data_IF_669033762596
#
_entry.id   IF_669033762596
#
_cell.length_a   1.000
_cell.length_b   1.000
_cell.length_c   1.000
_cell.angle_alpha   90.00
_cell.angle_beta   90.00
_cell.angle_gamma   90.00
#
_symmetry.space_group_name_H-M   'P 1'
#
loop_
_entity.id
_entity.type
_entity.pdbx_description
1 polymer ?
#
# COMPACT_ATOMS: atom_id res chain seq x y z
N UNK A 1 -6.96 20.67 16.74
CA UNK A 1 -7.26 19.39 15.75
C UNK A 1 -7.58 19.96 14.63
N UNK A 2 -8.25 20.61 14.33
CA UNK A 2 -8.69 21.81 12.98
C UNK A 2 -7.12 22.34 12.35
N UNK A 3 -6.59 22.94 12.76
CA UNK A 3 -5.15 23.22 12.29
C UNK A 3 -4.24 22.44 11.69
N UNK A 4 -4.43 20.89 12.31
CA UNK A 4 -3.41 19.74 11.60
C UNK A 4 -4.32 19.19 10.89
N UNK A 5 -5.21 19.45 10.85
CA UNK A 5 -6.28 19.21 9.26
C UNK A 5 -6.31 20.20 8.28
N UNK A 6 -6.03 21.55 8.64
CA UNK A 6 -5.67 22.57 7.63
C UNK A 6 -4.48 21.71 6.78
N UNK A 7 -3.28 21.84 7.96
CA UNK A 7 -1.86 21.56 7.47
C UNK A 7 -1.83 20.35 6.76
N UNK A 8 -2.66 19.64 7.05
CA UNK A 8 -2.31 17.98 6.48
C UNK A 8 -3.02 18.18 5.03
N UNK A 9 -4.04 19.12 4.96
CA UNK A 9 -4.79 19.07 3.40
C UNK A 9 -4.01 20.08 2.58
N UNK A 10 -2.83 21.28 3.36
CA UNK A 10 -2.14 22.24 2.40
C UNK A 10 -0.79 21.24 1.85
N UNK A 11 -0.59 20.13 2.91
CA UNK A 11 0.27 19.72 2.47
C UNK A 11 0.39 18.31 0.92
N UNK A 12 -1.07 17.83 1.71
CA UNK A 12 -1.68 16.84 0.09
C UNK A 12 -1.66 18.04 -0.83
N UNK A 13 -2.22 19.31 -0.84
CA UNK A 13 -2.46 20.09 -1.81
C UNK A 13 -1.23 20.94 -2.87
N UNK A 14 -0.55 20.48 -1.61
CA UNK A 14 1.07 21.24 -2.07
C UNK A 14 1.67 20.38 -3.14
N UNK A 15 1.63 18.81 -2.74
CA UNK A 15 2.00 17.58 -3.46
C UNK A 15 1.42 17.18 -4.83
N UNK A 16 0.11 17.87 -5.40
CA UNK A 16 -0.92 18.46 -6.47
C UNK A 16 0.33 19.30 -7.21
N UNK A 17 0.65 19.99 -6.77
CA UNK A 17 1.58 21.08 -7.66
C UNK A 17 2.76 20.66 -8.22
N UNK A 18 3.18 19.68 -7.75
CA UNK A 18 4.36 18.55 -8.46
C UNK A 18 4.03 17.48 -9.10
N UNK A 19 2.78 17.50 -9.87
CA UNK A 19 1.79 16.13 -10.07
C UNK A 19 2.19 15.69 -11.48
N UNK A 20 3.18 16.15 -12.09
CA UNK A 20 3.10 15.34 -13.51
C UNK A 20 3.32 13.76 -13.92
N UNK A 21 3.57 13.58 -12.62
CA UNK A 21 4.15 11.94 -12.09
C UNK A 21 3.13 11.12 -10.92
N UNK A 22 2.28 11.92 -10.53
CA UNK A 22 1.97 11.40 -9.30
C UNK A 22 0.51 10.38 -9.14
N UNK A 23 0.08 9.80 -8.55
CA UNK A 23 -0.68 8.87 -8.68
C UNK A 23 -1.55 8.73 -7.39
N UNK A 24 -2.80 8.36 -7.39
CA UNK A 24 -3.34 8.16 -6.18
C UNK A 24 -3.69 6.42 -6.14
N UNK A 25 -3.21 5.49 -5.19
CA UNK A 25 -3.59 3.92 -5.58
C UNK A 25 -4.58 3.47 -4.18
N UNK A 26 -4.87 2.70 -4.47
CA UNK A 26 -6.19 1.86 -3.77
C UNK A 26 -6.26 0.80 -4.32
N UNK A 27 -5.91 0.16 -3.16
CA UNK A 27 -5.38 -1.87 -3.20
C UNK A 27 -6.66 -2.14 -2.28
N UNK A 28 -7.24 -3.35 -2.73
CA UNK A 28 -7.82 -4.07 -1.56
C UNK A 28 -7.27 -5.90 -2.20
N UNK A 29 -7.08 -6.90 -0.71
CA UNK A 29 -6.77 -7.95 -1.19
C UNK A 29 -7.05 -8.80 0.14
N UNK A 30 -6.08 -10.17 -0.21
CA UNK A 30 -5.77 -10.96 1.12
C UNK A 30 -4.20 -11.37 1.74
N UNK A 31 -4.06 -11.62 2.74
CA UNK A 31 -2.77 -11.50 2.97
C UNK A 31 -3.25 -13.03 4.41
N UNK A 32 -2.37 -14.03 3.91
CA UNK A 32 -2.34 -15.15 5.05
C UNK A 32 -1.59 -14.76 6.71
N UNK A 33 -1.89 -15.45 7.13
CA UNK A 33 -3.10 -16.70 7.47
C UNK A 33 -4.47 -16.20 7.07
N UNK A 34 -5.14 -14.98 7.82
CA UNK A 34 -6.55 -15.07 7.24
C UNK A 34 -6.68 -13.21 7.37
N UNK A 35 -6.31 -12.63 7.14
CA UNK A 35 -6.51 -11.44 6.63
C UNK A 35 -6.80 -10.58 5.57
N UNK A 36 -8.43 -9.89 5.72
CA UNK A 36 -8.26 -8.99 4.35
C UNK A 36 -8.14 -7.37 4.67
N UNK A 37 -7.48 -7.03 3.78
CA UNK A 37 -6.73 -5.72 4.13
C UNK A 37 -7.18 -4.42 2.48
N UNK A 38 -7.05 -3.34 3.14
CA UNK A 38 -7.34 -2.14 2.00
C UNK A 38 -6.03 -1.31 2.78
N UNK A 39 -5.67 -0.85 1.30
CA UNK A 39 -4.82 0.37 1.00
C UNK A 39 -5.36 1.68 -0.01
N UNK A 40 -4.76 3.06 1.34
CA UNK A 40 -5.04 3.77 0.27
C UNK A 40 -3.58 4.11 0.53
N UNK A 41 -2.81 4.87 -0.84
CA UNK A 41 -1.94 5.80 -1.17
C UNK A 41 -1.20 7.14 -2.35
N UNK A 42 -0.54 7.55 -1.86
CA UNK A 42 0.31 8.36 -2.88
C UNK A 42 1.49 7.66 -3.45
N UNK A 43 1.58 7.54 -5.03
CA UNK A 43 2.73 7.19 -5.85
C UNK A 43 3.40 8.19 -5.91
N UNK A 44 4.68 8.63 -6.03
CA UNK A 44 5.23 9.71 -7.41
C UNK A 44 6.39 8.91 -7.99
N UNK A 45 6.12 8.85 -9.30
CA UNK A 45 6.51 8.03 -10.03
C UNK A 45 8.37 9.39 -10.46
N UNK A 46 9.52 8.68 -10.65
CA UNK A 46 10.57 9.44 -10.85
C UNK A 46 10.85 8.37 -12.32
N UNK A 47 12.29 9.46 -12.56
CA UNK A 47 13.59 9.02 -13.98
C UNK A 47 13.15 7.11 -13.78
N UNK A 48 12.95 6.82 -15.09
CA UNK A 48 13.49 5.31 -15.54
C UNK A 48 11.92 4.36 -15.27
N UNK A 49 11.20 5.22 -14.42
CA UNK A 49 9.56 4.35 -14.26
C UNK A 49 9.92 3.95 -12.29
N UNK A 50 10.71 3.77 -11.79
CA UNK A 50 10.78 4.15 -10.56
C UNK A 50 9.52 5.06 -10.04
N UNK A 51 9.38 4.51 -8.28
CA UNK A 51 8.70 5.23 -7.68
C UNK A 51 8.82 5.12 -6.10
N UNK A 52 7.97 6.06 -5.29
CA UNK A 52 7.83 5.88 -4.06
C UNK A 52 6.34 5.90 -3.76
N UNK A 53 6.40 5.34 -3.03
CA UNK A 53 4.66 5.18 -2.73
C UNK A 53 4.47 5.43 -0.99
N UNK A 54 3.86 6.33 -0.41
CA UNK A 54 3.29 6.31 0.90
C UNK A 54 1.82 6.21 1.27
N UNK A 55 1.52 5.51 2.09
CA UNK A 55 0.08 4.09 2.14
C UNK A 55 -0.13 4.12 3.43
N UNK A 56 -1.04 4.00 3.63
CA UNK A 56 -2.05 3.54 4.67
C UNK A 56 -2.78 2.59 4.67
N UNK A 57 -2.78 1.66 4.93
CA UNK A 57 -3.42 0.20 5.12
C UNK A 57 -4.41 -0.25 6.97
N UNK A 58 -5.81 -0.88 6.37
CA UNK A 58 -6.32 -0.97 7.48
C UNK A 58 -6.97 -2.63 6.96
N UNK A 59 -6.90 -3.71 8.09
CA UNK A 59 -6.88 -4.92 7.70
C UNK A 59 -7.71 -5.44 9.00
N UNK A 60 -8.30 -6.87 8.46
CA UNK A 60 -9.09 -7.26 9.56
C UNK A 60 -9.00 -8.48 9.72
N UNK A 61 -8.74 -9.25 10.55
CA UNK A 61 -8.49 -10.56 10.85
C UNK A 61 -9.52 -11.20 11.09
N UNK A 62 -9.28 -12.23 10.07
CA UNK A 62 -10.73 -13.67 10.02
C UNK A 62 -10.15 -14.61 11.09
N UNK A 63 -10.69 -14.37 12.05
CA UNK A 63 -10.88 -15.73 12.79
C UNK A 63 -12.28 -16.80 12.51
N UNK A 64 -11.72 -18.38 12.36
CA UNK A 64 -12.58 -19.39 12.31
C UNK A 64 -13.38 -19.27 13.61
N UNK A 65 -14.96 -18.76 13.58
CA UNK A 65 -15.51 -18.96 14.92
C UNK A 65 -17.01 -18.24 14.89
N UNK A 66 -17.92 -19.25 15.07
CA UNK A 66 -19.38 -18.83 15.13
C UNK A 66 -19.56 -17.09 15.85
N UNK A 67 -19.54 -16.16 15.66
CA UNK A 67 -19.76 -14.57 16.03
C UNK A 67 -18.01 -13.89 15.81
N UNK A 68 -17.61 -14.89 15.74
CA UNK A 68 -15.89 -13.70 15.67
C UNK A 68 -15.27 -13.35 14.40
N UNK A 69 -16.44 -13.31 13.24
CA UNK A 69 -15.81 -13.11 12.08
C UNK A 69 -15.24 -11.68 11.36
N UNK A 70 -15.71 -10.64 12.90
CA UNK A 70 -14.66 -9.26 12.55
C UNK A 70 -14.03 -9.03 13.79
N UNK A 71 -13.27 -9.93 14.64
CA UNK A 71 -12.37 -9.50 15.81
C UNK A 71 -10.87 -9.26 15.25
N UNK A 72 -10.23 -8.24 15.17
CA UNK A 72 -9.25 -8.10 15.03
C UNK A 72 -8.51 -7.19 14.01
N UNK A 73 -8.99 -6.07 14.60
CA UNK A 73 -8.41 -4.77 13.74
C UNK A 73 -6.93 -4.35 13.47
N UNK A 74 -6.55 -4.15 12.10
CA UNK A 74 -5.21 -3.51 12.74
C UNK A 74 -5.53 -2.27 11.92
N UNK A 75 -4.20 -1.47 11.75
CA UNK A 75 -4.14 -0.21 11.04
C UNK A 75 -1.96 -0.13 10.53
N UNK A 76 -1.88 -0.06 9.85
CA UNK A 76 -0.33 0.41 9.39
C UNK A 76 -0.34 1.90 8.33
N UNK A 77 1.00 1.69 8.27
CA UNK A 77 1.33 2.97 6.73
C UNK A 77 2.99 2.67 6.49
N UNK A 78 3.18 3.05 5.74
CA UNK A 78 4.94 2.76 5.36
C UNK A 78 4.77 3.59 3.90
N UNK A 79 6.12 3.67 3.75
CA UNK A 79 7.14 4.07 2.51
C UNK A 79 7.76 2.95 1.84
N UNK A 80 7.18 2.93 0.54
CA UNK A 80 7.52 1.85 -0.30
C UNK A 80 8.33 2.18 -1.48
N UNK A 81 9.57 2.01 -1.72
CA UNK A 81 10.45 2.22 -2.93
C UNK A 81 9.83 1.15 -4.14
N UNK A 82 9.71 1.77 -5.35
CA UNK A 82 9.34 0.53 -6.54
C UNK A 82 10.68 0.58 -7.39
N UNK A 83 11.20 -0.61 -7.84
CA UNK A 83 12.20 -0.03 -8.31
C UNK A 83 11.69 -1.18 -9.81
N UNK A 84 11.75 -0.41 -11.07
CA UNK A 84 11.12 -0.75 -12.30
C UNK A 84 12.10 -2.18 -12.83
N UNK A 85 11.83 -3.29 -12.89
CA UNK A 85 12.50 -4.79 -13.56
C UNK A 85 12.32 -4.33 -14.81
N UNK A 86 11.45 -4.25 -15.48
CA UNK A 86 10.55 -4.63 -16.80
C UNK A 86 9.63 -4.01 -17.16
N UNK A 87 9.79 -3.65 -18.67
CA UNK A 87 8.20 -3.20 -18.88
C UNK A 87 8.08 -3.46 -20.61
N UNK A 88 6.81 -3.92 -20.50
CA UNK A 88 6.70 -4.56 -22.22
C UNK A 88 5.30 -3.68 -22.32
N UNK A 89 5.49 -2.46 -23.55
CA UNK A 89 3.96 -2.21 -23.93
C UNK A 89 3.68 -0.99 -22.87
N UNK A 90 2.32 -2.00 -22.50
CA UNK A 90 1.55 -1.00 -21.41
C UNK A 90 1.60 -1.72 -20.27
N UNK A 91 2.53 -2.66 -20.17
CA UNK A 91 2.76 -3.78 -19.07
C UNK A 91 4.33 -2.99 -17.97
N UNK A 92 3.93 -3.08 -16.59
CA UNK A 92 5.16 -3.22 -16.04
C UNK A 92 5.18 -3.87 -15.17
N UNK A 93 6.72 -4.68 -15.09
CA UNK A 93 6.88 -5.16 -13.58
C UNK A 93 8.21 -4.42 -12.63
N UNK A 94 7.53 -4.29 -11.40
CA UNK A 94 7.98 -3.67 -10.29
C UNK A 94 8.64 -4.51 -9.25
N UNK A 95 9.80 -4.21 -8.31
CA UNK A 95 9.88 -4.69 -7.00
C UNK A 95 9.78 -3.93 -6.12
N UNK A 96 9.14 -4.17 -5.20
CA UNK A 96 8.75 -2.94 -3.86
C UNK A 96 9.35 -3.46 -2.54
N UNK A 97 9.77 -2.40 -1.90
CA UNK A 97 10.64 -2.71 -0.47
C UNK A 97 10.45 -1.27 0.27
N UNK A 98 10.08 -1.19 1.36
CA UNK A 98 9.76 -0.42 2.10
C UNK A 98 9.79 -0.96 3.89
N UNK A 99 9.84 0.51 4.83
CA UNK A 99 9.45 -0.07 6.22
C UNK A 99 8.48 0.53 6.42
N UNK A 100 7.35 -0.12 7.21
CA UNK A 100 6.16 -0.44 7.72
C UNK A 100 6.00 -0.03 9.04
N UNK A 101 4.93 0.58 9.71
CA UNK A 101 4.98 0.77 11.26
C UNK A 101 3.28 0.70 11.08
N UNK A 102 2.54 0.17 12.26
CA UNK A 102 1.45 0.12 12.73
C UNK A 102 0.89 -0.33 13.93
N UNK A 103 0.09 -0.56 14.45
CA UNK A 103 -0.76 -1.25 15.45
C UNK A 103 -2.01 -2.35 15.36
N UNK A 104 -1.75 -3.45 16.30
CA UNK A 104 -2.46 -4.42 15.86
C UNK A 104 -3.03 -4.76 17.46
N UNK A 105 -4.44 -4.44 17.80
CA UNK A 105 -5.62 -4.74 19.00
C UNK A 105 -4.40 -3.76 20.34
N UNK A 106 -3.85 -2.75 19.78
CA UNK A 106 -3.49 -1.54 20.55
C UNK A 106 -1.91 -1.74 20.68
N UNK A 107 -1.48 -2.82 20.44
CA UNK A 107 -0.38 -3.05 19.95
C UNK A 107 0.83 -2.87 19.16
N UNK A 108 1.98 -1.80 19.22
CA UNK A 108 2.45 -0.87 18.06
C UNK A 108 3.68 -2.30 17.26
N UNK A 109 3.45 -2.25 16.17
CA UNK A 109 4.64 -2.74 15.83
C UNK A 109 5.41 -2.11 14.82
N UNK A 110 6.35 -2.47 14.34
CA UNK A 110 7.31 -2.03 13.15
C UNK A 110 8.14 -3.38 12.45
N UNK A 111 7.77 -3.11 10.87
CA UNK A 111 7.99 -3.98 9.77
C UNK A 111 8.67 -3.87 8.86
N UNK A 112 9.15 -4.82 7.83
CA UNK A 112 9.21 -3.98 6.22
C UNK A 112 8.09 -5.47 5.54
N UNK A 113 8.06 -4.19 4.29
CA UNK A 113 7.42 -4.65 3.35
C UNK A 113 8.18 -5.12 2.41
N UNK A 114 8.08 -5.98 1.66
CA UNK A 114 8.60 -6.53 0.48
C UNK A 114 7.83 -7.21 -0.94
N UNK A 115 8.07 -7.07 -1.88
CA UNK A 115 7.25 -8.41 -3.12
C UNK A 115 7.26 -7.22 -4.31
N UNK A 116 6.28 -7.89 -5.24
CA UNK A 116 6.25 -7.79 -6.85
C UNK A 116 5.08 -7.03 -7.25
N UNK A 117 4.98 -6.15 -8.27
CA UNK A 117 4.18 -5.45 -8.49
C UNK A 117 3.89 -5.34 -9.97
N UNK A 118 2.95 -6.12 -10.71
CA UNK A 118 2.96 -5.80 -11.89
C UNK A 118 1.30 -4.80 -12.05
N UNK A 119 1.54 -3.94 -13.12
CA UNK A 119 1.02 -2.92 -13.35
C UNK A 119 0.55 -2.56 -15.10
N UNK A 120 -0.59 -2.74 -14.80
CA UNK A 120 -1.14 -2.37 -17.02
C UNK A 120 -1.43 -1.48 -16.35
N UNK A 121 -1.00 -0.27 -18.00
CA UNK A 121 -1.79 1.24 -18.16
C UNK A 121 -2.73 1.25 -19.01
N UNK A 122 -3.77 1.74 -18.66
CA UNK A 122 -4.63 2.15 -19.64
C UNK A 122 -4.61 3.33 -20.34
N UNK A 123 -5.22 3.50 -21.67
CA UNK A 123 -5.16 4.49 -22.25
C UNK A 123 -5.45 6.24 -21.82
N UNK A 124 -6.08 6.36 -20.91
CA UNK A 124 -6.65 7.08 -19.90
C UNK A 124 -5.59 7.46 -19.25
N UNK A 125 -4.27 6.75 -18.77
CA UNK A 125 -3.53 6.76 -17.80
C UNK A 125 -3.76 6.13 -16.89
N UNK A 126 -4.75 5.62 -16.33
CA UNK A 126 -4.78 4.74 -15.11
C UNK A 126 -4.57 3.15 -14.97
N UNK A 127 -4.10 2.79 -13.76
CA UNK A 127 -3.68 1.59 -14.21
C UNK A 127 -4.29 0.47 -13.10
N UNK A 128 -4.18 -0.46 -13.82
CA UNK A 128 -4.68 -1.63 -13.21
C UNK A 128 -3.21 -2.24 -12.31
N UNK A 129 -3.06 -2.69 -11.31
CA UNK A 129 -1.82 -3.79 -10.22
C UNK A 129 -2.29 -4.83 -9.54
N UNK A 130 -1.55 -5.56 -9.87
CA UNK A 130 -1.85 -6.96 -9.20
C UNK A 130 -0.16 -6.82 -8.18
N UNK A 131 -0.61 -6.90 -7.26
CA UNK A 131 1.04 -7.28 -5.93
C UNK A 131 0.56 -7.75 -5.12
N UNK A 132 1.89 -8.91 -5.19
CA UNK A 132 2.13 -9.66 -4.07
C UNK A 132 3.17 -8.96 -3.34
N UNK A 133 2.11 -9.03 -1.79
CA UNK A 133 3.09 -8.35 -0.70
C UNK A 133 2.97 -9.47 -0.02
N UNK A 134 4.44 -9.42 0.89
CA UNK A 134 5.41 -10.09 1.89
C UNK A 134 5.66 -9.03 3.12
N UNK A 135 5.39 -9.28 4.28
CA UNK A 135 5.33 -8.20 5.79
C UNK A 135 6.14 -9.36 6.54
N UNK A 136 7.20 -8.47 6.73
CA UNK A 136 7.53 -9.07 8.17
C UNK A 136 7.59 -8.08 9.27
N UNK A 137 6.59 -8.60 10.15
CA UNK A 137 6.81 -7.74 11.76
C UNK A 137 7.48 -7.94 12.88
N UNK A 138 8.00 -6.72 13.20
CA UNK A 138 8.87 -7.15 14.94
C UNK A 138 7.62 -6.54 15.69
N UNK A 139 8.09 -6.90 16.99
CA UNK A 139 7.48 -6.35 18.02
C UNK A 139 6.56 -7.48 18.66
N UNK A 140 4.93 -7.43 17.67
CA UNK A 140 3.88 -7.95 17.59
C UNK A 140 3.17 -8.01 16.64
N UNK A 141 2.21 -8.62 16.80
CA UNK A 141 1.66 -9.43 15.60
C UNK A 141 1.85 -10.69 14.53
N UNK A 142 1.61 -11.03 13.50
CA UNK A 142 2.04 -12.11 13.11
C UNK A 142 3.60 -11.57 12.35
N UNK A 143 4.28 -12.38 12.68
CA UNK A 143 5.83 -12.03 12.34
C UNK A 143 5.81 -12.39 10.43
N UNK A 144 5.32 -13.05 10.10
CA UNK A 144 5.30 -12.98 8.71
C UNK A 144 3.68 -12.97 8.10
N UNK A 145 3.46 -12.43 6.73
CA UNK A 145 2.02 -12.46 6.17
C UNK A 145 2.30 -12.21 4.64
N UNK A 146 1.84 -13.02 3.88
CA UNK A 146 2.07 -13.00 2.61
C UNK A 146 0.92 -13.11 1.60
N UNK A 147 0.60 -12.46 0.86
CA UNK A 147 -0.64 -12.27 0.18
C UNK A 147 -0.80 -11.83 -1.02
N UNK A 148 -1.72 -11.82 -1.78
CA UNK A 148 -1.99 -11.02 -3.06
C UNK A 148 -3.00 -9.81 -2.76
N UNK A 149 -3.02 -8.75 -3.77
CA UNK A 149 -3.78 -7.58 -3.50
C UNK A 149 -3.76 -7.29 -5.42
N UNK A 150 -4.93 -6.82 -5.69
CA UNK A 150 -5.48 -5.74 -6.46
C UNK A 150 -5.50 -4.89 -6.32
N UNK A 151 -5.17 -4.24 -6.96
CA UNK A 151 -5.07 -2.66 -7.26
C UNK A 151 -5.49 -1.61 -8.46
N UNK A 152 -5.79 -0.37 -8.31
CA UNK A 152 -5.97 0.64 -9.12
C UNK A 152 -5.53 1.76 -8.66
N UNK A 153 -5.00 2.80 -9.70
CA UNK A 153 -4.13 3.47 -9.96
C UNK A 153 -4.70 4.98 -10.42
N UNK A 154 -4.85 5.93 -9.79
CA UNK A 154 -5.29 7.07 -11.02
C UNK A 154 -4.36 8.03 -10.85
N UNK A 155 -3.98 9.00 -12.12
CA UNK A 155 -2.97 9.79 -12.15
C UNK A 155 -4.15 11.02 -11.25
N UNK A 156 -2.99 11.84 -10.64
CA UNK A 156 -3.23 13.26 -10.19
C UNK A 156 -3.35 14.44 -11.00
#
# INVERSE_FOLDING_TARGET
MKKIILAMICAVASLGALAQDSKLTVNAGFLFPSTLNSTVGYERSFTYGNAVEIYGEIGNHWKSGPGQFWKGYYWDGGLIYKHRLHRYKNGSFRVRFGPQFGAVERRFFIGLEGGFEYNYVFQNGCEFSIIQKNNVNFLHGDTFRNGLMLGFKMPL
#
